data_IF_278179469609
#
_entry.id   IF_278179469609
#
_cell.length_a   1.000
_cell.length_b   1.000
_cell.length_c   1.000
_cell.angle_alpha   90.00
_cell.angle_beta   90.00
_cell.angle_gamma   90.00
#
_symmetry.space_group_name_H-M   'P 1'
#
loop_
_entity.id
_entity.type
_entity.pdbx_description
1 polymer ?
#
# COMPACT_ATOMS: atom_id res chain seq x y z
N UNK A 1 16.44 -27.22 2.18
CA UNK A 1 15.10 -26.07 2.70
C UNK A 1 13.84 -27.25 3.00
N UNK A 2 13.10 -27.02 3.94
CA UNK A 2 12.18 -28.01 4.00
C UNK A 2 10.71 -27.39 3.38
N UNK A 3 10.45 -28.07 2.69
CA UNK A 3 9.48 -27.96 1.93
C UNK A 3 8.35 -27.14 2.30
N UNK A 4 7.42 -26.20 2.44
CA UNK A 4 6.38 -26.00 3.22
C UNK A 4 5.41 -26.80 3.22
N UNK A 5 5.03 -27.72 3.58
CA UNK A 5 3.57 -29.03 4.17
C UNK A 5 2.43 -28.30 3.93
N UNK A 6 1.44 -28.27 3.02
CA UNK A 6 0.30 -28.10 2.40
C UNK A 6 -0.54 -28.07 3.82
N UNK A 7 -1.83 -27.42 4.39
CA UNK A 7 -2.53 -27.34 5.53
C UNK A 7 -3.59 -28.17 4.57
N UNK A 8 -3.86 -29.07 5.21
CA UNK A 8 -5.09 -30.09 4.85
C UNK A 8 -7.00 -30.28 5.31
N UNK A 9 -7.23 -30.18 4.56
CA UNK A 9 -9.30 -29.59 4.99
C UNK A 9 -9.76 -30.24 4.24
N UNK A 10 -10.85 -31.23 4.48
CA UNK A 10 -11.86 -31.84 4.09
C UNK A 10 -13.22 -31.67 4.47
N UNK A 11 -14.31 -31.81 3.33
CA UNK A 11 -16.13 -31.74 3.58
C UNK A 11 -16.02 -30.04 3.92
N UNK A 12 -15.94 -29.57 3.33
CA UNK A 12 -16.70 -28.01 3.00
C UNK A 12 -16.94 -28.18 1.54
N UNK A 13 -18.44 -28.47 1.06
CA UNK A 13 -19.03 -28.68 -0.18
C UNK A 13 -18.64 -27.23 -0.87
N UNK A 14 -18.34 -27.25 -1.81
CA UNK A 14 -17.70 -25.70 -2.74
C UNK A 14 -19.17 -24.92 -2.59
N UNK A 15 -19.99 -25.54 -3.03
CA UNK A 15 -21.79 -25.00 -2.25
C UNK A 15 -21.69 -24.06 -1.24
N UNK A 16 -20.62 -24.79 -0.36
CA UNK A 16 -20.87 -23.82 0.86
C UNK A 16 -19.92 -22.62 1.55
N UNK A 17 -18.86 -21.86 0.32
CA UNK A 17 -18.64 -21.05 0.02
C UNK A 17 -19.50 -19.69 -0.50
N UNK A 18 -19.93 -19.11 0.45
CA UNK A 18 -21.37 -18.16 -0.37
C UNK A 18 -19.82 -16.66 -0.70
N UNK A 19 -20.59 -16.20 -2.05
CA UNK A 19 -20.14 -15.62 -3.26
C UNK A 19 -20.60 -13.82 -1.67
N UNK A 20 -20.83 -13.88 -0.28
CA UNK A 20 -20.43 -12.56 0.84
C UNK A 20 -19.19 -12.91 1.48
N UNK A 21 -18.55 -13.86 0.91
CA UNK A 21 -16.82 -13.86 1.42
C UNK A 21 -16.40 -13.05 0.52
N UNK A 22 -16.79 -12.41 -0.65
CA UNK A 22 -15.43 -11.62 -1.70
C UNK A 22 -15.80 -9.99 -0.73
N UNK A 23 -17.25 -9.35 -0.86
CA UNK A 23 -17.68 -8.01 0.26
C UNK A 23 -16.70 -7.74 1.43
N UNK A 24 -16.65 -8.55 2.44
CA UNK A 24 -15.94 -8.11 3.79
C UNK A 24 -14.30 -8.11 3.40
N UNK A 25 -13.39 -9.35 2.51
CA UNK A 25 -12.81 -9.56 2.48
C UNK A 25 -11.99 -8.04 1.46
N UNK A 26 -12.68 -7.47 0.70
CA UNK A 26 -12.50 -6.44 -0.25
C UNK A 26 -12.37 -5.41 0.84
N UNK A 27 -13.05 -5.12 1.19
CA UNK A 27 -13.75 -4.08 2.29
C UNK A 27 -12.00 -3.83 3.02
N UNK A 28 -11.68 -4.94 3.99
CA UNK A 28 -10.83 -4.62 4.94
C UNK A 28 -9.28 -4.60 4.03
N UNK A 29 -9.04 -5.24 2.79
CA UNK A 29 -7.84 -4.96 1.98
C UNK A 29 -7.75 -3.48 1.77
N UNK A 30 -9.01 -2.81 1.31
CA UNK A 30 -8.86 -1.40 1.09
C UNK A 30 -8.36 -0.53 2.41
N UNK A 31 -9.23 -1.44 3.27
CA UNK A 31 -8.78 -0.57 4.83
C UNK A 31 -7.19 -0.31 5.01
N UNK A 32 -6.91 -1.62 5.30
CA UNK A 32 -5.47 -2.00 5.43
C UNK A 32 -4.19 -1.32 4.80
N UNK A 33 -4.69 -1.30 3.33
CA UNK A 33 -3.60 -0.12 2.83
C UNK A 33 -3.62 0.86 2.68
N UNK A 34 -2.20 1.44 3.49
CA UNK A 34 -2.00 2.50 3.41
C UNK A 34 -2.22 3.77 2.34
N UNK A 35 -1.43 3.13 1.33
CA UNK A 35 -1.35 3.99 0.08
C UNK A 35 -2.81 4.03 -0.22
N UNK A 36 -3.93 2.75 -0.42
CA UNK A 36 -5.37 3.44 -0.89
C UNK A 36 -6.01 3.97 0.04
N UNK A 37 -5.58 4.06 1.12
CA UNK A 37 -6.56 4.84 2.38
C UNK A 37 -6.12 6.58 1.93
N UNK A 38 -4.97 6.76 1.31
CA UNK A 38 -4.79 8.35 0.74
C UNK A 38 -4.56 8.39 -0.93
N UNK A 39 -4.79 7.60 -1.15
CA UNK A 39 -5.08 7.79 -3.12
C UNK A 39 -6.16 7.99 -3.62
N UNK A 40 -6.40 8.51 -4.40
CA UNK A 40 -7.85 8.64 -5.20
C UNK A 40 -8.38 7.72 -6.01
N UNK A 41 -9.68 6.65 -5.08
CA UNK A 41 -10.20 5.54 -6.40
C UNK A 41 -10.71 6.28 -7.69
N UNK A 42 -10.37 5.32 -8.52
CA UNK A 42 -10.97 5.75 -10.10
C UNK A 42 -11.37 4.13 -10.18
N UNK A 43 -12.67 3.95 -11.21
CA UNK A 43 -13.08 2.72 -11.74
C UNK A 43 -11.86 2.43 -12.75
N UNK A 44 -11.23 0.82 -12.66
CA UNK A 44 -11.10 0.41 -13.37
C UNK A 44 -11.47 -0.94 -14.72
N UNK A 45 -11.17 -0.77 -15.94
CA UNK A 45 -11.74 -1.24 -16.98
C UNK A 45 -10.77 -2.67 -16.64
N UNK A 46 -11.22 -3.86 -17.23
CA UNK A 46 -10.43 -5.25 -17.26
C UNK A 46 -9.97 -5.47 -18.17
N UNK A 47 -10.70 -5.15 -19.67
CA UNK A 47 -10.24 -5.22 -20.84
C UNK A 47 -9.40 -4.27 -21.76
N UNK A 48 -9.59 -3.02 -20.94
CA UNK A 48 -9.22 -2.07 -21.43
C UNK A 48 -8.14 -1.31 -20.47
N UNK A 49 -7.07 -0.11 -20.58
CA UNK A 49 -6.73 0.89 -20.34
C UNK A 49 -7.54 1.72 -19.55
N UNK A 50 -7.62 2.15 -18.67
CA UNK A 50 -8.10 3.63 -18.18
C UNK A 50 -7.43 4.84 -18.21
N UNK A 51 -7.87 5.52 -19.20
CA UNK A 51 -6.95 7.01 -18.83
C UNK A 51 -7.85 7.93 -17.43
N UNK A 52 -6.42 8.25 -16.56
CA UNK A 52 -6.39 8.88 -15.95
C UNK A 52 -6.30 10.57 -16.08
N UNK A 53 -6.87 11.59 -15.85
CA UNK A 53 -6.31 12.76 -16.28
C UNK A 53 -5.58 13.42 -14.93
N UNK A 54 -4.73 13.78 -15.12
CA UNK A 54 -3.53 14.08 -14.54
C UNK A 54 -3.32 16.16 -14.66
N UNK A 55 -3.94 16.89 -13.66
CA UNK A 55 -3.82 18.37 -13.88
C UNK A 55 -2.48 18.18 -14.38
N UNK A 56 -1.95 19.15 -15.37
CA UNK A 56 -0.46 19.82 -14.83
C UNK A 56 -0.60 21.31 -14.66
N UNK A 57 -1.78 21.80 -14.99
CA UNK A 57 -1.49 23.37 -14.23
C UNK A 57 -2.71 23.89 -14.40
N UNK A 58 -2.95 24.94 -13.46
CA UNK A 58 -4.15 25.74 -13.19
C UNK A 58 -4.14 26.81 -14.50
N UNK A 59 -5.34 27.03 -15.42
CA UNK A 59 -5.49 27.99 -16.29
C UNK A 59 -5.49 29.75 -15.22
N UNK A 60 -4.30 30.48 -15.89
CA UNK A 60 -4.44 31.25 -15.28
C UNK A 60 -5.41 32.40 -15.27
N UNK A 61 -5.79 33.17 -14.57
CA UNK A 61 -6.88 34.39 -14.65
C UNK A 61 -6.31 35.77 -14.56
N UNK A 62 -6.54 37.13 -15.49
CA UNK A 62 -6.23 38.52 -15.14
C UNK A 62 -7.35 38.95 -14.98
N UNK A 63 -7.33 40.32 -14.69
CA UNK A 63 -8.01 41.27 -14.52
C UNK A 63 -8.36 42.01 -15.82
N UNK A 64 -9.39 42.45 -16.41
CA UNK A 64 -9.98 43.10 -17.62
C UNK A 64 -10.85 44.36 -17.24
N UNK A 65 -10.37 45.48 -17.80
CA UNK A 65 -11.53 46.50 -17.95
C UNK A 65 -12.90 46.00 -18.52
N UNK A 66 -13.70 47.48 -18.46
CA UNK A 66 -14.82 47.24 -18.81
C UNK A 66 -14.38 46.98 -20.57
N UNK A 67 -15.13 46.35 -21.12
CA UNK A 67 -14.89 46.40 -23.16
C UNK A 67 -13.53 45.75 -23.25
N UNK A 68 -12.48 45.46 -21.91
CA UNK A 68 -11.30 45.00 -22.78
C UNK A 68 -11.37 43.94 -23.19
N UNK A 69 -9.90 43.25 -23.75
CA UNK A 69 -10.07 41.98 -24.45
C UNK A 69 -9.43 40.86 -23.47
N UNK A 70 -9.80 39.67 -23.62
CA UNK A 70 -9.85 38.63 -22.14
C UNK A 70 -8.23 38.21 -22.32
N UNK A 71 -7.98 37.68 -21.53
CA UNK A 71 -6.74 37.10 -21.86
C UNK A 71 -6.88 35.78 -21.87
N UNK A 72 -6.22 34.78 -22.39
CA UNK A 72 -6.02 33.44 -23.14
C UNK A 72 -5.73 32.68 -22.03
N UNK A 73 -6.26 32.11 -21.21
CA UNK A 73 -5.47 31.01 -19.95
C UNK A 73 -5.62 29.78 -21.14
N UNK A 74 -4.20 29.25 -20.54
CA UNK A 74 -3.83 27.71 -21.05
C UNK A 74 -3.75 26.53 -19.95
N UNK A 75 -4.95 26.17 -19.83
CA UNK A 75 -4.50 24.43 -18.88
C UNK A 75 -3.95 23.52 -19.31
N UNK A 76 -3.09 22.93 -18.68
CA UNK A 76 -2.67 21.84 -19.20
C UNK A 76 -3.10 20.29 -18.58
N UNK A 77 -3.59 19.59 -19.19
CA UNK A 77 -4.27 18.33 -18.54
C UNK A 77 -2.91 17.04 -19.40
N UNK A 78 -2.32 16.19 -18.49
CA UNK A 78 -1.75 15.13 -18.97
C UNK A 78 -2.80 13.52 -18.79
N UNK A 79 -2.82 12.59 -19.71
CA UNK A 79 -3.21 11.61 -19.18
C UNK A 79 -2.21 10.73 -19.23
N UNK A 80 -2.36 9.87 -17.86
CA UNK A 80 -1.59 8.74 -18.07
C UNK A 80 -2.40 7.83 -17.74
N UNK A 81 -2.49 6.33 -18.17
CA UNK A 81 -2.75 5.51 -18.25
C UNK A 81 -2.96 4.11 -17.60
N UNK A 82 -3.55 3.92 -16.60
CA UNK A 82 -3.63 2.91 -15.60
C UNK A 82 -4.37 1.87 -16.65
N UNK A 83 -3.14 0.91 -16.28
CA UNK A 83 -3.29 -0.67 -16.36
C UNK A 83 -3.49 -1.35 -15.11
N UNK A 84 -4.52 -2.58 -15.57
CA UNK A 84 -4.72 -3.40 -13.86
C UNK A 84 -3.79 -4.34 -14.32
N UNK A 85 -3.63 -5.14 -12.71
CA UNK A 85 -2.40 -6.23 -13.06
C UNK A 85 -3.62 -7.02 -12.33
N UNK A 86 -2.95 -8.36 -12.12
CA UNK A 86 -3.71 -9.52 -11.31
C UNK A 86 -2.75 -9.51 -10.43
N UNK A 87 -3.52 -9.60 -9.29
CA UNK A 87 -2.83 -10.50 -7.72
C UNK A 87 -3.35 -11.41 -7.37
N UNK A 88 -2.35 -12.39 -7.14
CA UNK A 88 -2.83 -13.65 -7.19
C UNK A 88 -2.10 -14.69 -5.92
N UNK A 89 -2.79 -15.35 -5.13
CA UNK A 89 -2.10 -16.15 -3.86
C UNK A 89 -2.86 -17.82 -3.99
N UNK A 90 -1.98 -18.79 -4.38
CA UNK A 90 -2.55 -20.21 -3.96
C UNK A 90 -1.99 -20.46 -2.83
N UNK A 91 -2.85 -21.10 -2.46
CA UNK A 91 -2.59 -21.92 -0.54
C UNK A 91 -3.10 -23.21 -0.61
N UNK A 92 -2.05 -24.31 -0.97
CA UNK A 92 -2.37 -25.86 -0.51
C UNK A 92 -2.74 -26.06 1.01
N UNK A 93 -3.77 -26.93 1.16
CA UNK A 93 -4.22 -27.04 2.51
C UNK A 93 -4.25 -28.39 1.90
N UNK A 94 -3.91 -29.28 3.25
CA UNK A 94 -4.30 -30.50 3.60
C UNK A 94 -5.63 -31.24 4.01
N UNK A 95 -6.80 -31.72 3.53
CA UNK A 95 -7.97 -31.93 3.92
C UNK A 95 -8.50 -32.37 5.61
N UNK A 96 -7.30 -32.81 6.24
CA UNK A 96 -8.25 -33.35 7.62
C UNK A 96 -7.49 -32.44 8.21
N UNK A 97 -6.83 -30.98 8.51
CA UNK A 97 -7.25 -29.94 9.25
C UNK A 97 -8.38 -28.81 8.45
N UNK A 98 -9.21 -29.15 7.45
CA UNK A 98 -10.31 -28.70 6.89
C UNK A 98 -11.65 -29.49 8.14
N UNK A 99 -11.30 -30.79 7.83
CA UNK A 99 -12.26 -31.30 9.07
C UNK A 99 -12.29 -31.09 10.36
N UNK A 100 -11.29 -30.83 10.73
CA UNK A 100 -11.12 -31.02 12.46
C UNK A 100 -11.44 -29.18 12.77
N UNK A 101 -11.60 -28.41 11.96
CA UNK A 101 -11.42 -26.97 11.81
C UNK A 101 -10.74 -26.24 12.93
N UNK A 102 -9.31 -27.44 13.26
CA UNK A 102 -8.77 -27.04 14.05
C UNK A 102 -8.63 -25.38 14.61
N UNK A 103 -8.57 -24.65 15.46
CA UNK A 103 -8.82 -23.18 16.25
C UNK A 103 -9.23 -22.53 15.09
N UNK A 104 -9.89 -22.51 14.37
CA UNK A 104 -10.76 -21.63 13.57
C UNK A 104 -9.97 -21.22 12.77
N UNK A 105 -9.24 -21.90 11.63
CA UNK A 105 -7.95 -21.74 10.78
C UNK A 105 -8.65 -21.11 9.52
N UNK A 106 -9.80 -21.41 8.98
CA UNK A 106 -10.84 -21.03 8.02
C UNK A 106 -10.78 -19.12 8.10
N UNK A 107 -11.54 -19.23 9.69
CA UNK A 107 -11.62 -17.31 10.34
C UNK A 107 -9.73 -16.78 10.20
N UNK A 108 -9.06 -17.19 10.60
CA UNK A 108 -7.83 -16.38 10.46
C UNK A 108 -7.57 -16.19 8.62
N UNK A 109 -7.61 -17.25 8.13
CA UNK A 109 -7.54 -16.84 6.75
C UNK A 109 -8.10 -15.39 5.82
N UNK A 110 -9.34 -15.70 6.50
CA UNK A 110 -10.00 -14.54 6.12
C UNK A 110 -9.25 -12.95 6.49
N UNK A 111 -9.14 -13.08 7.23
CA UNK A 111 -8.56 -12.37 8.20
C UNK A 111 -6.84 -11.87 7.33
N UNK A 112 -6.61 -12.92 6.93
CA UNK A 112 -4.92 -12.92 6.66
C UNK A 112 -4.83 -12.36 5.14
N UNK A 113 -5.64 -13.06 4.51
CA UNK A 113 -5.98 -12.31 2.91
C UNK A 113 -5.57 -11.24 2.52
N UNK A 114 -6.49 -10.51 2.93
CA UNK A 114 -6.96 -8.71 2.94
C UNK A 114 -4.92 -8.37 3.28
N UNK A 115 -5.15 -8.56 4.31
CA UNK A 115 -3.51 -8.40 4.44
C UNK A 115 -2.55 -8.26 3.72
N UNK A 116 -2.41 -9.62 3.31
CA UNK A 116 -1.20 -10.17 2.37
C UNK A 116 -1.66 -9.18 0.93
N UNK A 117 -2.73 -9.46 0.20
CA UNK A 117 -2.69 -8.36 -0.86
C UNK A 117 -2.52 -6.97 -0.52
N UNK A 118 -3.30 -6.29 0.55
CA UNK A 118 -2.88 -4.68 0.94
C UNK A 118 -0.84 -4.60 1.18
N UNK A 119 -0.54 -5.06 1.65
CA UNK A 119 0.87 -5.30 1.61
C UNK A 119 1.84 -5.72 0.44
N UNK A 120 0.95 -6.83 -0.63
CA UNK A 120 1.64 -6.71 -1.91
C UNK A 120 1.41 -5.69 -2.39
N UNK A 121 0.14 -5.27 -2.06
CA UNK A 121 -0.15 -3.66 -3.29
C UNK A 121 1.14 -2.56 -2.69
N UNK A 122 1.00 -2.07 -1.76
CA UNK A 122 1.71 -1.17 -0.77
C UNK A 122 3.00 -1.40 -1.07
N UNK A 123 4.09 -2.58 -1.20
CA UNK A 123 5.25 -2.50 -1.68
C UNK A 123 5.23 -2.26 -3.11
N UNK A 124 4.43 -2.92 -4.44
CA UNK A 124 4.83 -2.68 -5.29
C UNK A 124 4.38 -1.17 -6.05
N UNK A 125 3.57 -0.56 -5.30
CA UNK A 125 3.41 0.41 -5.51
C UNK A 125 4.30 1.96 -4.76
N UNK A 126 5.09 1.35 -3.68
CA UNK A 126 5.86 2.16 -2.97
C UNK A 126 7.60 2.33 -3.29
N UNK A 127 7.70 0.79 -3.77
CA UNK A 127 9.35 0.44 -4.05
C UNK A 127 9.33 -0.33 -5.85
N UNK A 128 7.67 0.17 -6.48
CA UNK A 128 8.28 -0.99 -7.82
C UNK A 128 8.86 -2.68 -7.53
N UNK A 129 8.27 -3.15 -6.44
CA UNK A 129 9.17 -4.40 -6.44
C UNK A 129 8.10 -5.49 -5.97
N UNK A 130 8.14 -6.60 -5.71
CA UNK A 130 7.29 -7.70 -5.82
C UNK A 130 7.31 -8.19 -4.33
N UNK A 131 6.86 -8.98 -3.87
CA UNK A 131 6.89 -9.67 -2.66
C UNK A 131 8.02 -10.68 -2.41
N UNK A 132 8.62 -10.88 -3.60
CA UNK A 132 9.98 -11.65 -3.78
C UNK A 132 11.21 -11.47 -4.08
N UNK A 133 11.33 -9.90 -4.19
CA UNK A 133 11.93 -8.79 -4.67
C UNK A 133 12.23 -8.57 -6.13
N UNK A 134 11.48 -9.36 -6.53
CA UNK A 134 11.34 -8.86 -8.50
C UNK A 134 11.18 -7.25 -8.74
N UNK A 135 11.22 -7.36 -9.94
CA UNK A 135 10.38 -6.04 -10.82
C UNK A 135 9.10 -6.23 -10.57
N UNK A 136 8.32 -5.10 -10.07
CA UNK A 136 6.60 -4.88 -9.88
C UNK A 136 6.41 -4.89 -11.06
N UNK A 137 4.81 -4.37 -10.74
CA UNK A 137 3.75 -5.12 -12.15
C UNK A 137 3.44 -3.19 -12.38
N UNK A 138 4.29 -1.92 -11.54
CA UNK A 138 4.01 -0.28 -11.90
C UNK A 138 5.20 0.01 -12.48
N UNK A 139 4.99 0.52 -13.81
CA UNK A 139 6.27 1.23 -13.75
C UNK A 139 6.93 2.78 -13.14
N UNK A 140 5.73 3.53 -12.41
CA UNK A 140 5.85 4.52 -11.54
C UNK A 140 5.49 3.93 -10.39
N UNK A 141 6.30 4.21 -9.41
CA UNK A 141 6.47 4.45 -8.17
C UNK A 141 6.59 5.32 -7.09
N UNK A 142 6.34 5.48 -5.83
CA UNK A 142 6.70 6.60 -4.99
C UNK A 142 8.57 7.11 -5.20
N UNK A 143 8.74 5.55 -4.57
CA UNK A 143 10.45 5.97 -4.26
C UNK A 143 11.18 6.41 -5.28
N UNK A 144 10.48 6.64 -6.94
CA UNK A 144 11.09 7.23 -7.80
C UNK A 144 11.79 8.85 -7.68
N UNK A 145 11.17 9.15 -6.73
CA UNK A 145 11.30 10.80 -6.50
C UNK A 145 12.93 11.03 -5.75
N UNK A 146 13.39 11.95 -6.19
CA UNK A 146 14.80 12.01 -5.95
C UNK A 146 14.75 13.32 -4.61
N UNK A 147 13.65 13.85 -4.06
CA UNK A 147 13.54 14.33 -2.89
C UNK A 147 13.64 13.51 -2.03
N UNK A 148 14.89 13.57 -1.11
CA UNK A 148 15.36 12.57 0.40
C UNK A 148 15.73 13.53 1.34
N UNK A 149 15.35 13.29 2.51
CA UNK A 149 15.36 13.73 3.82
C UNK A 149 15.66 12.98 5.02
N UNK A 150 17.01 12.77 5.30
CA UNK A 150 17.27 11.64 6.39
C UNK A 150 16.64 11.88 7.80
N UNK A 151 16.17 11.70 8.45
CA UNK A 151 15.71 12.06 9.93
C UNK A 151 16.49 11.34 10.41
N UNK A 152 16.31 12.21 11.86
CA UNK A 152 17.45 12.33 12.88
C UNK A 152 18.52 13.26 12.77
N UNK A 153 18.57 13.79 11.47
CA UNK A 153 19.64 14.75 11.69
C UNK A 153 20.05 15.94 12.17
N UNK A 154 18.63 16.70 12.12
CA UNK A 154 18.41 18.32 12.82
C UNK A 154 18.67 17.76 14.71
N UNK A 155 19.48 18.74 15.04
CA UNK A 155 20.04 18.76 16.27
C UNK A 155 18.41 18.97 16.91
N UNK A 156 18.62 18.63 18.64
CA UNK A 156 17.34 18.20 19.05
C UNK A 156 16.72 19.76 19.55
N UNK A 157 17.92 20.64 19.56
CA UNK A 157 18.03 22.35 19.80
C UNK A 157 17.33 22.76 18.96
N UNK A 158 17.29 22.33 17.69
CA UNK A 158 16.75 22.71 16.20
C UNK A 158 15.37 22.04 15.91
N UNK A 159 14.74 21.46 16.51
CA UNK A 159 13.72 20.56 16.66
C UNK A 159 13.62 19.36 16.13
N UNK A 160 14.88 18.80 16.09
CA UNK A 160 15.21 17.40 15.98
C UNK A 160 14.16 16.92 14.73
N UNK A 161 13.58 15.40 14.61
CA UNK A 161 13.08 15.14 13.80
C UNK A 161 11.80 15.25 12.96
N UNK A 162 11.23 16.33 14.06
CA UNK A 162 9.98 17.36 13.84
C UNK A 162 10.94 17.94 12.26
N UNK A 163 12.07 18.40 12.77
CA UNK A 163 12.34 19.69 11.57
C UNK A 163 12.95 19.00 10.32
N UNK A 164 13.26 17.98 10.49
CA UNK A 164 13.25 17.12 9.12
C UNK A 164 11.95 16.63 8.48
N UNK A 165 10.65 16.33 8.98
CA UNK A 165 9.98 16.56 8.51
C UNK A 165 9.17 17.85 7.90
N UNK A 166 9.47 18.78 8.62
CA UNK A 166 9.31 20.29 7.83
C UNK A 166 9.87 20.89 6.96
N UNK A 167 11.22 20.28 6.80
CA UNK A 167 12.05 20.50 5.73
C UNK A 167 11.62 19.68 4.47
N UNK A 168 11.13 18.77 4.65
CA UNK A 168 10.39 17.37 3.64
C UNK A 168 9.38 18.38 3.15
N UNK A 169 8.34 18.65 4.00
CA UNK A 169 7.31 19.12 3.66
C UNK A 169 7.66 20.74 3.15
N UNK A 170 8.56 21.65 3.50
CA UNK A 170 9.32 22.75 2.04
C UNK A 170 9.76 22.46 0.66
N UNK A 171 10.40 20.86 0.59
CA UNK A 171 10.82 21.05 -0.77
C UNK A 171 10.09 20.30 -1.69
N UNK A 172 8.60 19.96 -0.88
CA UNK A 172 7.25 19.14 -1.63
C UNK A 172 6.98 20.74 -2.27
N UNK A 173 6.76 21.82 -1.56
CA UNK A 173 5.74 22.95 -1.44
C UNK A 173 6.42 23.65 -2.24
N UNK A 174 8.35 24.05 -1.88
CA UNK A 174 8.63 24.47 -2.97
C UNK A 174 8.59 24.44 -4.21
N UNK A 175 8.01 23.19 -4.56
CA UNK A 175 8.14 22.84 -6.09
C UNK A 175 6.66 22.76 -6.74
N UNK A 176 6.00 23.86 -5.51
CA UNK A 176 4.44 24.16 -6.07
C UNK A 176 2.87 23.23 -5.87
N UNK A 177 3.96 21.77 -5.31
CA UNK A 177 3.01 20.85 -4.78
C UNK A 177 2.32 21.05 -3.69
N UNK A 178 1.21 20.50 -3.42
CA UNK A 178 0.37 20.37 -1.72
C UNK A 178 0.85 19.24 -1.24
N UNK A 179 1.05 19.12 0.30
CA UNK A 179 1.46 18.43 1.05
C UNK A 179 0.11 17.95 1.71
N UNK A 180 -0.49 16.85 1.62
CA UNK A 180 -1.82 16.40 1.59
C UNK A 180 -1.77 15.05 2.59
N UNK A 181 -0.97 14.71 2.68
CA UNK A 181 -0.34 13.41 3.74
C UNK A 181 1.04 12.50 3.90
N UNK A 182 0.91 12.13 4.71
CA UNK A 182 1.84 10.60 4.79
C UNK A 182 1.83 9.83 4.95
N UNK A 183 2.21 8.36 4.10
CA UNK A 183 2.47 7.11 4.76
C UNK A 183 3.71 6.88 5.27
N UNK A 184 3.87 6.16 6.42
CA UNK A 184 4.55 5.66 7.46
C UNK A 184 4.86 4.41 7.78
N UNK A 185 6.13 4.04 8.08
CA UNK A 185 6.63 2.26 8.45
C UNK A 185 5.95 2.81 10.39
N UNK A 186 5.80 1.42 11.04
CA UNK A 186 5.26 1.65 12.27
C UNK A 186 6.62 1.74 13.14
N UNK A 187 7.60 1.58 13.00
CA UNK A 187 8.91 1.78 13.09
C UNK A 187 8.92 3.32 14.01
N UNK A 188 8.66 4.15 13.22
CA UNK A 188 8.62 6.14 12.97
C UNK A 188 7.77 6.21 13.98
N UNK A 189 6.66 5.55 14.09
CA UNK A 189 5.74 5.77 15.34
C UNK A 189 6.40 5.75 16.67
N UNK A 190 7.52 5.10 16.96
CA UNK A 190 8.19 4.80 18.49
C UNK A 190 9.26 6.29 17.95
N UNK A 191 9.63 6.78 17.26
CA UNK A 191 10.62 7.45 17.20
C UNK A 191 10.04 9.01 17.33
N UNK A 192 8.85 9.44 16.35
CA UNK A 192 8.38 10.00 17.09
C UNK A 192 7.62 10.24 18.51
N UNK A 193 6.87 9.36 18.80
CA UNK A 193 6.40 9.30 20.36
C UNK A 193 7.87 9.97 21.06
N UNK A 194 8.90 9.61 21.24
CA UNK A 194 10.00 9.47 21.80
C UNK A 194 10.63 10.98 21.81
N UNK A 195 10.24 11.66 20.60
CA UNK A 195 10.34 13.13 20.19
C UNK A 195 9.98 14.05 21.08
N UNK A 196 11.47 14.91 21.87
CA UNK A 196 11.27 15.97 22.87
C UNK A 196 11.79 16.85 22.47
N UNK A 197 11.29 18.11 23.09
CA UNK A 197 12.33 19.67 23.16
C UNK A 197 13.22 19.85 23.81
N UNK A 198 14.06 20.57 24.07
CA UNK A 198 15.08 20.59 24.60
C UNK A 198 14.61 20.77 26.13
N UNK A 199 13.26 20.53 26.95
CA UNK A 199 13.26 20.81 28.02
C UNK A 199 12.35 19.59 28.63
N UNK A 200 12.40 18.48 27.45
CA UNK A 200 11.88 17.28 27.77
C UNK A 200 10.18 17.01 27.31
N UNK A 201 10.02 17.76 26.97
CA UNK A 201 8.43 18.02 26.18
C UNK A 201 8.36 17.04 25.12
N UNK A 202 7.21 16.19 25.13
CA UNK A 202 7.15 15.52 23.53
C UNK A 202 6.56 16.80 22.81
N UNK A 203 7.03 16.36 21.59
CA UNK A 203 6.93 17.29 20.36
C UNK A 203 5.75 16.52 19.85
N UNK A 204 5.20 15.69 19.36
CA UNK A 204 3.85 14.86 19.07
C UNK A 204 2.84 14.75 19.89
N UNK A 205 2.03 15.06 19.98
CA UNK A 205 1.03 14.78 20.98
C UNK A 205 -0.10 13.76 19.93
N UNK A 206 0.07 12.13 20.23
CA UNK A 206 -0.89 11.82 19.51
C UNK A 206 -2.13 11.88 19.51
N UNK A 207 -2.91 12.86 18.38
CA UNK A 207 -4.72 12.83 18.58
C UNK A 207 -4.77 11.75 18.38
N UNK A 208 -5.30 10.42 19.32
CA UNK A 208 -5.62 9.43 18.40
C UNK A 208 -7.61 9.87 18.40
N UNK A 209 -7.89 9.73 16.67
CA UNK A 209 -8.90 9.44 16.47
C UNK A 209 -9.70 8.20 17.04
N UNK A 210 -10.50 7.94 18.20
CA UNK A 210 -11.35 6.52 18.59
C UNK A 210 -11.72 6.17 17.13
N UNK A 211 -11.93 4.69 17.08
CA UNK A 211 -13.01 4.19 16.39
C UNK A 211 -13.10 3.88 14.85
N UNK A 212 -11.93 4.03 14.15
CA UNK A 212 -12.02 3.28 12.32
C UNK A 212 -10.56 2.66 12.74
N UNK A 213 -10.83 0.80 12.70
CA UNK A 213 -9.62 0.23 12.17
C UNK A 213 -9.36 0.27 11.18
N UNK A 214 -8.89 1.52 10.65
CA UNK A 214 -7.97 2.05 9.30
C UNK A 214 -6.62 2.05 9.25
N UNK A 215 -6.16 2.14 8.63
CA UNK A 215 -4.62 2.34 8.14
C UNK A 215 -4.62 4.09 8.59
N UNK A 216 -5.06 4.62 8.66
CA UNK A 216 -5.43 6.31 8.92
C UNK A 216 -5.16 5.89 10.94
N UNK A 217 -4.29 6.66 11.22
CA UNK A 217 -3.81 6.69 12.91
C UNK A 217 -3.45 7.83 13.51
N UNK A 218 -3.93 9.09 12.54
CA UNK A 218 -3.46 10.28 13.40
C UNK A 218 -3.18 11.25 12.51
N UNK A 219 -2.78 12.63 12.93
CA UNK A 219 -2.25 13.19 11.85
C UNK A 219 -0.75 13.70 12.32
N UNK A 220 0.02 13.99 11.23
CA UNK A 220 1.20 14.55 11.68
C UNK A 220 1.27 15.98 10.44
N UNK A 221 1.52 16.85 11.38
CA UNK A 221 1.41 18.13 10.92
C UNK A 221 0.54 18.70 10.61
N UNK A 222 -0.89 18.35 11.06
CA UNK A 222 -1.53 18.50 10.62
C UNK A 222 -2.43 17.91 9.66
N UNK A 223 -1.96 17.04 8.67
CA UNK A 223 -1.94 16.00 7.37
C UNK A 223 -1.94 14.93 8.21
N UNK A 224 -2.92 13.89 7.19
CA UNK A 224 -3.21 12.54 7.93
C UNK A 224 -2.00 11.35 7.40
N UNK A 225 -1.96 10.87 8.76
CA UNK A 225 -0.64 9.60 8.42
C UNK A 225 -1.51 8.50 8.58
N UNK A 226 -0.73 7.79 7.25
CA UNK A 226 -1.28 6.10 7.55
C UNK A 226 0.02 5.19 7.62
N UNK A 227 0.07 4.52 8.76
CA UNK A 227 0.76 3.43 8.47
C UNK A 227 0.94 2.03 8.00
N UNK A 228 1.99 1.60 7.25
CA UNK A 228 1.85 0.02 6.48
C UNK A 228 3.58 -0.37 7.16
N UNK A 229 3.41 -1.92 7.19
CA UNK A 229 4.71 -2.62 7.46
C UNK A 229 5.53 -2.20 5.87
N UNK A 230 5.08 -2.51 5.21
CA UNK A 230 5.35 -2.33 3.83
C UNK A 230 6.42 -1.21 3.36
N UNK A 231 6.29 0.11 3.92
CA UNK A 231 7.15 0.95 3.66
C UNK A 231 8.55 1.02 3.80
N UNK A 232 9.07 0.50 5.14
CA UNK A 232 10.19 -0.19 4.79
C UNK A 232 11.20 -1.66 4.14
N UNK A 233 10.16 -2.28 3.22
CA UNK A 233 10.38 -3.42 2.79
C UNK A 233 10.23 -4.71 3.79
N UNK A 234 10.46 -4.05 5.33
CA UNK A 234 10.52 -5.56 5.96
C UNK A 234 8.97 -5.85 6.04
N UNK A 235 8.66 -6.83 5.37
CA UNK A 235 7.23 -7.22 4.77
C UNK A 235 6.72 -8.01 6.13
N UNK A 236 7.47 -9.04 6.73
CA UNK A 236 6.90 -9.84 7.70
C UNK A 236 7.90 -10.25 8.75
N UNK A 237 7.98 -10.41 10.08
CA UNK A 237 8.87 -10.90 10.48
C UNK A 237 9.72 -11.89 10.71
N UNK A 238 9.38 -12.97 10.19
CA UNK A 238 10.27 -14.03 9.71
C UNK A 238 10.78 -13.77 8.07
N UNK A 239 10.99 -12.50 7.60
CA UNK A 239 11.04 -12.77 5.90
C UNK A 239 12.37 -12.13 5.65
N UNK A 240 13.07 -13.06 5.21
CA UNK A 240 14.55 -12.55 4.11
C UNK A 240 14.75 -10.91 4.01
N UNK A 241 13.48 -10.18 3.68
CA UNK A 241 13.16 -9.03 3.02
C UNK A 241 14.29 -8.12 3.38
N UNK A 242 14.97 -7.28 3.46
CA UNK A 242 16.05 -6.62 3.95
C UNK A 242 15.25 -4.80 4.35
N UNK A 243 15.46 -4.60 5.16
CA UNK A 243 14.99 -2.80 5.44
C UNK A 243 15.67 -2.03 4.79
N UNK A 244 14.53 -1.28 3.73
CA UNK A 244 15.61 -0.14 3.38
C UNK A 244 15.52 1.27 3.36
N UNK A 245 15.66 1.34 5.46
CA UNK A 245 16.12 2.61 5.39
C UNK A 245 14.78 3.53 5.06
N UNK A 246 13.89 3.34 4.25
CA UNK A 246 13.10 4.28 4.14
C UNK A 246 12.04 4.24 4.95
N UNK A 247 11.46 5.19 5.68
CA UNK A 247 10.87 5.02 7.22
C UNK A 247 9.62 6.25 6.91
N UNK A 248 9.17 7.03 5.85
CA UNK A 248 8.02 7.80 5.39
C UNK A 248 8.18 8.08 4.06
N UNK A 249 6.99 8.22 3.26
CA UNK A 249 6.68 9.27 2.64
C UNK A 249 5.90 9.97 2.44
N UNK A 250 6.06 11.59 1.76
CA UNK A 250 4.71 12.57 2.13
C UNK A 250 4.93 13.20 0.92
N UNK A 251 3.89 14.18 0.84
CA UNK A 251 3.31 14.88 -0.50
C UNK A 251 1.97 14.69 -0.97
N UNK A 252 1.95 15.27 -2.63
CA UNK A 252 1.06 15.48 -2.74
C UNK A 252 0.00 14.26 -3.36
N UNK A 253 -0.99 13.64 -2.34
CA UNK A 253 -1.77 12.43 -2.45
C UNK A 253 -2.42 12.35 -4.06
N UNK A 254 -3.11 13.26 -4.45
CA UNK A 254 -3.93 13.98 -5.29
C UNK A 254 -3.52 13.46 -6.58
N UNK A 255 -2.15 13.51 -6.88
CA UNK A 255 -1.18 12.83 -7.51
C UNK A 255 -1.15 11.14 -7.87
N UNK A 256 -1.75 10.46 -7.06
CA UNK A 256 -1.98 9.21 -7.30
C UNK A 256 -3.21 9.08 -7.12
N UNK A 257 -3.89 7.37 -8.26
CA UNK A 257 -4.82 7.01 -8.31
C UNK A 257 -5.06 5.08 -8.35
N UNK A 258 -6.40 5.28 -7.16
CA UNK A 258 -5.67 3.46 -7.77
C UNK A 258 -7.41 3.11 -7.94
N UNK A 259 -7.22 2.07 -8.75
CA UNK A 259 -8.23 1.24 -9.49
C UNK A 259 -8.45 0.13 -8.77
N UNK A 260 -9.60 -0.68 -8.89
CA UNK A 260 -9.65 -2.02 -8.71
C UNK A 260 -10.79 -2.50 -9.77
N UNK A 261 -10.73 -3.31 -10.29
CA UNK A 261 -11.21 -3.82 -11.49
C UNK A 261 -11.64 -5.01 -11.08
N UNK A 262 -10.98 -6.38 -10.41
CA UNK A 262 -12.23 -7.28 -9.86
C UNK A 262 -11.79 -7.45 -8.25
N UNK A 263 -12.47 -7.39 -7.50
CA UNK A 263 -12.49 -7.49 -6.03
C UNK A 263 -11.98 -9.40 -5.64
N UNK A 264 -11.25 -9.62 -4.74
CA UNK A 264 -10.78 -10.73 -4.42
C UNK A 264 -11.58 -11.53 -4.22
N UNK A 265 -11.80 -12.72 -4.96
CA UNK A 265 -12.44 -14.09 -5.53
C UNK A 265 -11.39 -14.59 -4.97
N UNK A 266 -12.25 -16.15 -4.44
CA UNK A 266 -11.82 -16.79 -4.10
C UNK A 266 -12.70 -18.15 -4.77
N UNK A 267 -11.94 -19.61 -5.14
CA UNK A 267 -11.79 -20.47 -5.74
C UNK A 267 -11.34 -21.33 -4.95
N UNK A 268 -11.90 -22.35 -4.73
CA UNK A 268 -11.50 -24.05 -4.17
C UNK A 268 -11.28 -24.84 -5.37
N UNK A 269 -10.31 -25.68 -5.29
CA UNK A 269 -10.59 -26.84 -5.62
C UNK A 269 -9.71 -28.16 -5.15
N UNK A 270 -10.39 -29.35 -5.13
CA UNK A 270 -9.74 -30.47 -4.78
C UNK A 270 -9.25 -31.64 -6.00
N UNK A 271 -9.00 -30.84 -7.46
CA UNK A 271 -8.64 -31.78 -8.10
C UNK A 271 -7.91 -31.16 -9.36
N UNK A 272 -7.44 -30.00 -8.64
CA UNK A 272 -6.49 -29.65 -9.28
C UNK A 272 -5.16 -29.65 -9.35
N UNK A 273 -4.00 -29.72 -9.67
CA UNK A 273 -2.85 -30.03 -9.74
C UNK A 273 -2.02 -28.50 -9.74
N UNK A 274 -1.07 -28.57 -8.79
CA UNK A 274 0.09 -27.24 -8.85
C UNK A 274 0.83 -27.54 -8.92
N UNK A 275 2.53 -26.55 -9.21
CA UNK A 275 3.66 -26.48 -8.79
C UNK A 275 4.22 -25.58 -7.94
N UNK A 276 4.57 -26.47 -7.07
CA UNK A 276 5.91 -25.90 -6.10
C UNK A 276 6.68 -24.51 -6.34
N UNK A 277 7.61 -23.83 -5.76
CA UNK A 277 8.28 -23.02 -6.06
C UNK A 277 9.49 -23.81 -6.23
N UNK A 278 10.25 -25.41 -6.58
CA UNK A 278 10.99 -26.11 -6.53
C UNK A 278 10.71 -26.71 -7.51
N UNK A 279 9.60 -26.11 -8.12
CA UNK A 279 9.29 -26.71 -9.86
C UNK A 279 8.88 -28.10 -9.98
N UNK A 280 7.78 -28.95 -8.48
CA UNK A 280 7.76 -29.86 -7.85
C UNK A 280 6.44 -30.11 -8.78
N UNK A 281 5.46 -30.95 -9.16
CA UNK A 281 3.97 -31.08 -10.01
C UNK A 281 3.60 -31.72 -8.86
N UNK A 282 2.48 -31.34 -8.05
CA UNK A 282 1.64 -32.01 -7.34
C UNK A 282 0.76 -32.37 -7.18
N UNK A 283 -0.45 -33.04 -7.38
CA UNK A 283 -1.83 -33.39 -7.64
C UNK A 283 -3.06 -33.38 -6.41
N UNK A 284 -3.78 -32.29 -6.24
CA UNK A 284 -4.75 -32.18 -5.03
C UNK A 284 -5.20 -33.33 -4.82
N UNK A 285 -5.14 -34.20 -5.98
CA UNK A 285 -6.47 -35.10 -5.74
C UNK A 285 -5.48 -36.35 -5.12
N UNK A 286 -4.66 -36.80 -5.53
CA UNK A 286 -3.55 -37.86 -5.13
C UNK A 286 -2.99 -37.36 -3.48
N UNK A 287 -2.47 -36.07 -3.05
CA UNK A 287 -2.02 -35.92 -1.71
C UNK A 287 -3.08 -35.49 -0.76
N UNK A 288 -4.49 -35.69 -1.18
CA UNK A 288 -5.62 -35.13 -0.53
C UNK A 288 -5.43 -33.83 0.09
N UNK A 289 -5.56 -33.21 -1.02
CA UNK A 289 -5.45 -31.38 -0.93
C UNK A 289 -6.58 -30.86 -1.43
N UNK A 290 -6.54 -29.69 -0.62
CA UNK A 290 -7.91 -28.68 -1.61
C UNK A 290 -7.18 -27.30 -1.24
N UNK A 291 -6.97 -27.12 -2.63
CA UNK A 291 -6.44 -25.55 -3.35
C UNK A 291 -7.26 -24.50 -2.90
N UNK A 292 -7.38 -23.72 -2.53
CA UNK A 292 -7.70 -22.62 -2.22
C UNK A 292 -6.86 -21.11 -2.98
N UNK A 293 -8.01 -20.68 -3.92
CA UNK A 293 -6.53 -19.27 -5.17
C UNK A 293 -7.78 -18.30 -4.62
N UNK A 294 -6.97 -17.12 -4.49
CA UNK A 294 -7.82 -16.16 -3.66
C UNK A 294 -7.15 -15.07 -5.29
N UNK A 295 -8.05 -14.54 -5.96
CA UNK A 295 -7.47 -13.04 -6.78
C UNK A 295 -7.77 -12.43 -7.22
N UNK A 296 -7.23 -11.21 -7.31
CA UNK A 296 -8.37 -9.94 -7.21
C UNK A 296 -6.63 -9.00 -8.69
N UNK A 297 -7.50 -8.08 -9.42
CA UNK A 297 -7.38 -7.03 -10.12
C UNK A 297 -7.04 -5.46 -9.84
N UNK A 298 -5.61 -5.14 -9.48
CA UNK A 298 -5.93 -3.85 -9.27
C UNK A 298 -4.94 -2.95 -10.23
N UNK A 299 -5.18 -1.26 -10.37
CA UNK A 299 -4.57 -0.60 -11.35
C UNK A 299 -3.92 0.44 -10.29
N UNK A 300 -2.67 0.82 -10.05
CA UNK A 300 -2.06 2.17 -9.89
C UNK A 300 -1.76 2.87 -10.84
N UNK A 301 -1.42 4.24 -10.75
CA UNK A 301 -0.44 5.53 -11.60
C UNK A 301 -0.43 6.48 -10.70
N UNK A 302 0.87 7.01 -10.80
CA UNK A 302 1.50 8.23 -10.45
C UNK A 302 1.60 9.25 -11.60
N UNK A 303 0.91 10.65 -11.20
CA UNK A 303 0.83 11.21 -12.07
C UNK A 303 2.46 12.22 -11.95
N UNK A 304 2.80 12.36 -10.61
CA UNK A 304 4.69 13.52 -10.87
C UNK A 304 5.33 12.31 -9.71
N UNK A 305 6.42 11.91 -9.63
CA UNK A 305 7.34 11.26 -8.31
C UNK A 305 7.50 12.37 -7.61
N UNK A 306 8.03 13.77 -8.53
CA UNK A 306 8.37 14.84 -7.68
C UNK A 306 7.38 15.68 -6.42
N UNK A 307 5.95 14.90 -6.48
CA UNK A 307 5.32 15.73 -6.06
C UNK A 307 5.15 14.92 -4.28
N UNK A 308 6.07 14.19 -4.02
CA UNK A 308 6.69 13.64 -3.08
C UNK A 308 8.12 13.16 -2.22
N UNK A 309 8.38 13.49 -1.20
CA UNK A 309 9.18 13.34 -0.37
C UNK A 309 9.75 12.01 0.40
N UNK A 310 10.78 11.34 0.27
CA UNK A 310 11.27 10.34 0.78
C UNK A 310 11.72 10.39 2.56
N UNK A 311 11.14 9.83 3.44
CA UNK A 311 12.23 10.44 4.31
C UNK A 311 12.36 8.90 5.04
N UNK A 312 13.89 8.86 5.07
CA UNK A 312 15.09 7.58 5.52
C UNK A 312 15.32 7.90 6.53
N UNK A 313 15.49 6.76 7.53
CA UNK A 313 16.28 6.58 8.87
C UNK A 313 17.70 5.70 8.90
N UNK A 314 17.82 5.41 9.73
CA UNK A 314 18.88 4.22 10.20
C UNK A 314 17.97 2.60 10.08
N UNK A 315 18.82 1.62 8.91
CA UNK A 315 18.10 0.08 8.89
C UNK A 315 18.21 0.07 10.14
N UNK A 316 17.32 -0.97 10.46
CA UNK A 316 17.57 -1.97 11.89
C UNK A 316 17.99 -2.74 11.18
N UNK A 317 19.05 -3.49 12.00
CA UNK A 317 20.13 -4.55 11.89
C UNK A 317 19.25 -5.87 11.87
N UNK A 318 19.81 -6.69 11.41
CA UNK A 318 19.17 -7.79 11.42
C UNK A 318 19.41 -9.06 12.20
#
# INVERSE_FOLDING_TARGET
MVATPPIKLSDVDATFLPATLTGPIFEKSVEQSAVMSLSRRVPLSMSANTAVPVPLDVPTADWVDQAGRKPLGTGGVDIKQMSGKKIAVLIPVAMEVVQSNAAGLWTQLQSDLPTAFSRAFDRATIHGLTMKGAAGPFADYLTQTTKAVALGTAAQGDGGIWKDFVSGMGEVIDDDWDYTGTVADHRLKVSLLGATDTTGRPILVDTTMPGTGAALAGSLIGEPIAYSRSVSGKVRRQSTSTDSGLRAIGGDWSQTAYGVGMDITVKISREATYIDEDGGVHSAFQENLVLLLAEAYYGFVLGDAEAFVKYTGTPSAT
#
